data_IF_205362187432
#
_entry.id   IF_205362187432
#
_cell.length_a   1.000
_cell.length_b   1.000
_cell.length_c   1.000
_cell.angle_alpha   90.00
_cell.angle_beta   90.00
_cell.angle_gamma   90.00
#
_symmetry.space_group_name_H-M   'P 1'
#
loop_
_entity.id
_entity.type
_entity.pdbx_description
1 polymer ?
#
# COMPACT_ATOMS: atom_id res chain seq x y z
N UNK A 1 -4.77 0.40 -36.51
CA UNK A 1 -4.07 -1.21 -35.61
C UNK A 1 -4.31 -1.06 -34.00
N UNK A 2 -4.85 -1.91 -32.80
CA UNK A 2 -4.79 -1.76 -32.00
C UNK A 2 -3.17 -1.10 -31.17
N UNK A 3 -2.28 -1.17 -31.34
CA UNK A 3 -0.83 -1.06 -30.83
C UNK A 3 -1.27 0.77 -30.95
N UNK A 4 -1.73 1.13 -32.20
CA UNK A 4 -1.40 2.84 -32.30
C UNK A 4 -2.72 3.58 -31.42
N UNK A 5 -3.99 2.76 -30.94
CA UNK A 5 -4.34 3.43 -30.05
C UNK A 5 -3.64 3.57 -28.81
N UNK A 6 -2.96 2.46 -28.52
CA UNK A 6 -1.93 2.62 -27.16
C UNK A 6 -1.42 3.60 -27.02
N UNK A 7 -0.21 3.85 -28.19
CA UNK A 7 0.49 5.29 -28.32
C UNK A 7 -0.28 6.20 -28.15
N UNK A 8 -1.30 6.62 -28.85
CA UNK A 8 -2.43 7.97 -28.86
C UNK A 8 -2.58 7.71 -27.37
N UNK A 9 -3.01 6.57 -26.81
CA UNK A 9 -3.35 7.08 -25.12
C UNK A 9 -1.76 6.84 -23.68
N UNK A 10 -0.80 6.75 -24.51
CA UNK A 10 0.29 7.11 -23.91
C UNK A 10 0.51 8.44 -23.74
N UNK A 11 0.63 9.08 -25.13
CA UNK A 11 0.72 10.64 -25.30
C UNK A 11 -0.17 11.34 -24.29
N UNK A 12 -1.58 11.37 -25.11
CA UNK A 12 -2.58 11.36 -23.89
C UNK A 12 -2.18 11.36 -22.29
N UNK A 13 -1.78 10.12 -21.90
CA UNK A 13 -1.23 9.86 -20.45
C UNK A 13 -0.36 11.27 -20.26
N UNK A 14 0.78 11.38 -20.63
CA UNK A 14 2.02 11.87 -20.27
C UNK A 14 1.45 13.85 -20.49
N UNK A 15 0.29 13.99 -21.62
CA UNK A 15 -0.16 15.35 -22.03
C UNK A 15 -0.90 15.61 -20.31
N UNK A 16 -1.59 14.32 -18.96
CA UNK A 16 -2.14 14.51 -18.32
C UNK A 16 -3.89 14.25 -18.42
N UNK A 17 -4.26 14.35 -19.31
CA UNK A 17 -5.40 13.67 -20.01
C UNK A 17 -5.76 11.92 -19.30
N UNK A 18 -6.30 11.78 -18.20
CA UNK A 18 -5.63 10.07 -18.30
C UNK A 18 -7.35 9.85 -18.68
N UNK A 19 -8.78 11.18 -18.52
CA UNK A 19 -9.98 10.08 -19.21
C UNK A 19 -9.83 9.92 -20.48
N UNK A 20 -9.46 10.61 -21.76
CA UNK A 20 -8.92 10.40 -22.71
C UNK A 20 -7.89 9.07 -23.02
N UNK A 21 -7.06 8.92 -22.23
CA UNK A 21 -5.95 8.06 -21.98
C UNK A 21 -6.76 6.90 -21.94
N UNK A 22 -7.87 6.57 -20.83
CA UNK A 22 -8.56 5.53 -20.45
C UNK A 22 -9.59 4.84 -21.83
N UNK A 23 -10.41 6.15 -21.90
CA UNK A 23 -11.11 5.64 -23.45
C UNK A 23 -10.37 5.30 -24.74
N UNK A 24 -8.89 5.73 -25.23
CA UNK A 24 -8.41 5.33 -26.04
C UNK A 24 -7.71 3.40 -25.55
N UNK A 25 -7.15 3.40 -24.66
CA UNK A 25 -6.98 1.90 -23.99
C UNK A 25 -7.89 1.00 -23.97
N UNK A 26 -9.27 1.62 -23.31
CA UNK A 26 -10.46 0.90 -23.62
C UNK A 26 -10.91 0.67 -24.91
N UNK A 27 -10.94 1.20 -26.23
CA UNK A 27 -10.84 0.90 -27.25
C UNK A 27 -9.65 0.01 -27.91
N UNK A 28 -8.60 0.01 -27.34
CA UNK A 28 -7.26 -1.10 -27.85
C UNK A 28 -7.67 -2.13 -27.10
N UNK A 29 -7.79 -2.75 -26.06
CA UNK A 29 -8.77 -3.82 -25.48
C UNK A 29 -9.73 -4.36 -26.37
N UNK A 30 -11.09 -3.80 -26.57
CA UNK A 30 -11.97 -4.02 -27.37
C UNK A 30 -11.27 -4.28 -28.95
N UNK A 31 -10.18 -4.00 -29.26
CA UNK A 31 -9.93 -4.62 -30.38
C UNK A 31 -8.90 -5.70 -30.51
N UNK A 32 -8.24 -5.90 -29.22
CA UNK A 32 -7.26 -6.89 -28.96
C UNK A 32 -7.61 -7.01 -27.78
N UNK A 33 -8.16 -7.98 -27.15
CA UNK A 33 -8.65 -8.66 -25.71
C UNK A 33 -7.43 -9.30 -25.08
N UNK A 34 -6.21 -9.84 -25.62
CA UNK A 34 -5.53 -10.94 -25.26
C UNK A 34 -4.46 -10.09 -24.99
N UNK A 35 -4.09 -9.01 -25.56
CA UNK A 35 -2.67 -7.84 -25.21
C UNK A 35 -2.94 -7.80 -23.83
N UNK A 36 -1.70 -7.70 -22.57
CA UNK A 36 -1.82 -7.58 -21.09
C UNK A 36 -1.56 -5.80 -21.13
N UNK A 37 -1.05 -5.63 -22.04
CA UNK A 37 -0.16 -4.17 -21.62
C UNK A 37 -1.01 -3.09 -21.60
N UNK A 38 -1.86 -3.54 -22.48
CA UNK A 38 -3.20 -2.72 -22.66
C UNK A 38 -4.11 -2.39 -21.71
N UNK A 39 -4.45 -3.70 -20.36
CA UNK A 39 -4.82 -3.27 -19.20
C UNK A 39 -3.88 -3.20 -17.99
N UNK A 40 -2.67 -3.10 -18.29
CA UNK A 40 -2.08 -2.49 -17.86
C UNK A 40 -1.15 -1.34 -17.46
N UNK A 41 -1.91 -0.58 -18.71
CA UNK A 41 -1.81 0.60 -18.94
C UNK A 41 -2.78 1.52 -18.57
N UNK A 42 -3.97 1.05 -18.80
CA UNK A 42 -5.37 1.25 -18.23
C UNK A 42 -5.27 1.34 -16.93
N UNK A 43 -4.81 -0.02 -16.16
CA UNK A 43 -5.24 0.39 -14.67
C UNK A 43 -4.02 1.54 -14.28
N UNK A 44 -2.86 1.31 -14.52
CA UNK A 44 -2.26 2.56 -13.96
C UNK A 44 -2.84 4.11 -14.33
N UNK A 45 -3.55 4.27 -15.50
CA UNK A 45 -4.18 5.41 -15.80
C UNK A 45 -5.49 5.44 -14.94
N UNK A 46 -6.22 4.55 -14.47
CA UNK A 46 -7.10 4.35 -13.34
C UNK A 46 -6.42 4.80 -11.88
N UNK A 47 -5.43 4.27 -11.61
CA UNK A 47 -4.77 4.47 -10.78
C UNK A 47 -4.95 6.06 -10.57
N UNK A 48 -4.49 6.91 -11.16
CA UNK A 48 -4.85 8.25 -11.26
C UNK A 48 -6.08 9.00 -11.20
N UNK A 49 -7.06 8.38 -11.55
CA UNK A 49 -8.10 8.73 -11.18
C UNK A 49 -8.47 8.27 -10.21
N UNK A 50 -7.99 7.47 -9.00
CA UNK A 50 -7.99 6.79 -8.07
C UNK A 50 -9.64 6.00 -8.13
N UNK A 51 -9.58 5.14 -9.43
CA UNK A 51 -10.78 4.46 -9.66
C UNK A 51 -10.33 3.13 -9.47
N UNK A 52 -10.35 2.78 -7.80
CA UNK A 52 -9.94 1.32 -7.22
C UNK A 52 -9.87 0.60 -7.70
N UNK A 53 -11.69 0.33 -7.46
CA UNK A 53 -12.48 -1.43 -8.40
C UNK A 53 -11.82 -1.49 -9.80
N UNK A 54 -12.04 -0.70 -10.69
CA UNK A 54 -11.50 -0.64 -11.63
C UNK A 54 -9.75 -0.98 -12.03
N UNK A 55 -9.18 -0.20 -11.57
CA UNK A 55 -7.66 -0.95 -11.31
C UNK A 55 -7.90 -2.40 -10.95
N UNK A 56 -8.38 -2.80 -9.80
CA UNK A 56 -8.48 -4.19 -9.25
C UNK A 56 -8.85 -4.99 -10.54
N UNK A 57 -9.80 -4.31 -11.08
CA UNK A 57 -10.76 -5.75 -12.46
C UNK A 57 -8.92 -5.80 -13.58
N UNK A 58 -8.45 -5.04 -13.53
CA UNK A 58 -7.64 -4.60 -14.83
C UNK A 58 -6.33 -5.01 -14.64
N UNK A 59 -5.44 -5.29 -13.36
CA UNK A 59 -4.53 -5.64 -12.83
C UNK A 59 -5.09 -7.20 -12.61
N UNK A 60 -6.05 -7.59 -12.50
CA UNK A 60 -6.49 -8.91 -12.44
C UNK A 60 -6.03 -9.84 -13.49
N UNK A 61 -7.11 -8.67 -14.62
CA UNK A 61 -6.95 -9.29 -15.94
C UNK A 61 -5.72 -9.44 -16.96
N UNK A 62 -4.85 -8.26 -16.34
CA UNK A 62 -3.26 -8.73 -17.25
C UNK A 62 -2.29 -9.44 -16.35
N UNK A 63 -2.73 -10.03 -15.18
CA UNK A 63 -1.98 -10.84 -14.30
C UNK A 63 -2.45 -12.63 -15.15
N UNK A 64 -3.35 -12.64 -15.34
CA UNK A 64 -4.13 -13.84 -15.95
C UNK A 64 -3.85 -13.67 -17.37
N UNK A 65 -3.72 -12.97 -17.73
CA UNK A 65 -3.03 -12.82 -19.25
C UNK A 65 -1.50 -12.93 -19.44
N UNK A 66 -0.62 -12.84 -18.52
CA UNK A 66 0.67 -12.69 -18.61
C UNK A 66 1.09 -14.09 -18.15
N UNK A 67 0.36 -14.93 -16.83
CA UNK A 67 0.36 -16.08 -16.92
C UNK A 67 0.91 -16.26 -15.72
N UNK A 68 0.80 -17.27 -14.80
CA UNK A 68 1.84 -17.31 -13.90
C UNK A 68 3.60 -17.35 -13.69
N UNK A 69 3.75 -16.57 -12.59
CA UNK A 69 5.20 -16.05 -12.42
C UNK A 69 6.05 -15.57 -13.52
N UNK A 70 5.45 -15.15 -14.64
CA UNK A 70 6.01 -13.87 -15.78
C UNK A 70 6.23 -13.07 -14.98
N UNK A 71 7.69 -12.40 -15.23
CA UNK A 71 8.05 -11.26 -14.23
C UNK A 71 7.52 -9.94 -15.19
N UNK A 72 6.91 -9.74 -16.22
CA UNK A 72 6.09 -8.40 -16.73
C UNK A 72 4.80 -8.67 -15.91
N UNK A 73 4.11 -9.37 -15.09
CA UNK A 73 3.18 -9.19 -14.42
C UNK A 73 3.49 -8.92 -13.12
N UNK A 74 4.19 -8.60 -12.61
CA UNK A 74 5.00 -8.16 -10.92
C UNK A 74 4.51 -6.20 -11.13
N UNK A 75 4.69 -5.69 -12.65
CA UNK A 75 3.61 -4.35 -12.46
C UNK A 75 2.59 -4.75 -12.02
N UNK A 76 1.48 -5.39 -12.83
CA UNK A 76 0.63 -5.70 -12.36
C UNK A 76 -0.22 -6.13 -10.60
N UNK A 77 0.86 -7.04 -10.32
CA UNK A 77 0.65 -7.52 -9.28
C UNK A 77 0.84 -6.05 -8.06
N UNK A 78 2.09 -5.11 -8.42
CA UNK A 78 1.59 -3.78 -7.27
C UNK A 78 0.30 -3.15 -7.55
N UNK A 79 0.24 -3.26 -9.02
CA UNK A 79 -1.09 -2.15 -9.27
C UNK A 79 -2.37 -2.83 -8.84
N UNK A 80 -2.49 -3.99 -8.60
CA UNK A 80 -3.52 -4.87 -7.70
C UNK A 80 -3.61 -4.51 -6.00
N UNK A 81 -2.29 -4.70 -5.24
CA UNK A 81 -1.67 -4.93 -3.95
C UNK A 81 -2.30 -3.17 -3.77
N UNK A 82 -1.99 -2.18 -4.53
CA UNK A 82 -2.22 -0.40 -4.46
C UNK A 82 -3.88 -0.46 -4.05
N UNK A 83 -4.54 -1.01 -5.27
CA UNK A 83 -5.94 -1.38 -5.50
C UNK A 83 -6.59 -1.62 -4.18
N UNK A 84 -6.22 -2.62 -3.65
CA UNK A 84 -6.71 -4.14 -2.50
C UNK A 84 -6.22 -2.84 -1.35
N UNK A 85 -5.56 -2.00 -1.36
CA UNK A 85 -5.31 -1.32 -0.12
C UNK A 85 -5.84 0.26 -0.44
N UNK A 86 -6.59 0.85 -1.25
CA UNK A 86 -7.15 1.34 -1.84
C UNK A 86 -9.02 0.92 -1.17
N UNK A 87 -9.15 -0.05 -1.78
CA UNK A 87 -10.49 -0.69 -1.67
C UNK A 87 -10.67 -1.10 0.03
N UNK A 88 -9.40 -1.07 0.81
CA UNK A 88 -9.79 -1.30 2.54
C UNK A 88 -9.59 -2.66 2.89
N UNK A 89 -8.79 -3.56 1.61
CA UNK A 89 -8.65 -5.09 1.77
C UNK A 89 -7.03 -5.24 1.96
N UNK A 90 -6.67 -4.92 3.09
CA UNK A 90 -5.35 -4.95 3.29
C UNK A 90 -4.56 -6.65 3.66
N UNK A 91 -5.64 -7.39 4.01
CA UNK A 91 -4.96 -8.74 3.89
C UNK A 91 -5.01 -9.12 2.90
N UNK A 92 -5.80 -9.52 1.84
CA UNK A 92 -5.21 -9.69 0.19
C UNK A 92 -4.26 -9.06 -0.33
N UNK A 93 -3.91 -7.56 -0.06
CA UNK A 93 -2.90 -6.70 -0.50
C UNK A 93 -2.04 -7.28 -0.33
N UNK A 94 -1.66 -7.36 1.30
CA UNK A 94 -0.18 -8.11 1.22
C UNK A 94 -0.07 -9.55 1.19
N UNK A 95 -0.95 -10.11 0.94
CA UNK A 95 -0.56 -11.49 -0.14
C UNK A 95 -0.20 -11.71 -1.32
N UNK A 96 -1.06 -10.64 -2.04
CA UNK A 96 -0.30 -10.09 -3.60
C UNK A 96 0.67 -9.74 -3.70
N UNK A 97 1.19 -8.82 -2.91
CA UNK A 97 2.18 -7.88 -2.72
C UNK A 97 3.55 -8.65 -2.06
N UNK A 98 3.54 -9.83 -1.00
CA UNK A 98 4.60 -10.74 -0.55
C UNK A 98 4.79 -11.26 -1.36
N UNK A 99 4.22 -12.41 -2.32
CA UNK A 99 4.55 -13.08 -3.66
C UNK A 99 4.90 -12.43 -4.94
N UNK A 100 4.40 -11.28 -5.01
CA UNK A 100 5.38 -10.60 -5.68
C UNK A 100 6.68 -10.18 -5.50
N UNK A 101 6.71 -9.39 -4.30
CA UNK A 101 8.16 -9.10 -3.65
C UNK A 101 9.20 -9.84 -4.53
N UNK A 102 8.94 -11.34 -3.52
CA UNK A 102 9.56 -12.52 -3.85
C UNK A 102 10.30 -12.95 -4.95
N UNK A 103 8.89 -12.68 -5.38
CA UNK A 103 9.36 -12.83 -7.37
C UNK A 103 10.00 -12.18 -7.77
N UNK A 104 9.84 -10.59 -7.51
CA UNK A 104 10.82 -9.11 -7.95
C UNK A 104 11.87 -9.95 -7.86
N UNK A 105 12.27 -10.03 -6.32
CA UNK A 105 13.66 -10.63 -5.59
C UNK A 105 14.41 -11.52 -6.02
N UNK A 106 13.89 -12.71 -7.06
CA UNK A 106 14.53 -13.36 -7.27
C UNK A 106 14.87 -13.12 -9.18
N UNK A 107 13.76 -12.14 -9.82
CA UNK A 107 14.31 -11.51 -10.89
C UNK A 107 15.17 -10.39 -11.03
N UNK A 108 15.56 -10.05 -9.92
CA UNK A 108 15.95 -8.61 -9.73
C UNK A 108 15.47 -7.68 -10.51
N UNK A 109 14.44 -7.53 -10.28
CA UNK A 109 13.55 -6.55 -11.26
C UNK A 109 13.13 -5.23 -10.11
N UNK A 110 13.03 -4.25 -11.21
CA UNK A 110 12.83 -3.09 -10.89
C UNK A 110 11.67 -2.74 -9.77
N UNK A 111 10.57 -3.03 -10.06
CA UNK A 111 9.42 -3.24 -8.97
C UNK A 111 9.72 -3.57 -7.59
N UNK A 112 10.22 -4.15 -6.93
CA UNK A 112 11.11 -4.76 -5.79
C UNK A 112 10.94 -3.71 -5.01
N UNK A 113 10.97 -2.48 -4.82
CA UNK A 113 11.25 -1.41 -4.15
C UNK A 113 9.51 -0.54 -3.99
N UNK A 114 9.49 -0.62 -5.23
CA UNK A 114 7.33 -0.73 -5.18
C UNK A 114 6.38 -1.49 -4.51
N UNK A 115 7.07 -2.90 -4.69
CA UNK A 115 6.21 -4.31 -3.84
C UNK A 115 6.57 -3.76 -2.69
N UNK A 116 7.80 -3.96 -1.82
CA UNK A 116 8.60 -3.40 -0.83
C UNK A 116 7.26 -2.80 0.38
N UNK A 117 7.23 -1.74 -0.43
CA UNK A 117 6.61 -0.59 -0.38
C UNK A 117 5.00 -0.98 0.08
N UNK A 118 4.35 -1.83 -0.85
CA UNK A 118 3.16 -2.36 -0.60
C UNK A 118 2.77 -3.44 0.15
N UNK A 119 3.89 -4.26 0.67
CA UNK A 119 3.81 -4.96 1.88
C UNK A 119 3.78 -4.27 3.17
N UNK A 120 4.86 -3.24 3.25
CA UNK A 120 5.01 -2.52 4.61
C UNK A 120 3.71 -2.11 5.15
N UNK A 121 3.10 -1.26 3.75
CA UNK A 121 2.17 -0.92 4.25
C UNK A 121 0.80 -1.75 4.89
N UNK A 122 0.47 -2.78 3.53
CA UNK A 122 -0.69 -3.72 3.79
C UNK A 122 -0.72 -4.35 5.70
N UNK A 123 0.74 -4.49 5.65
CA UNK A 123 1.04 -4.88 6.99
C UNK A 123 0.43 -3.77 8.33
N UNK A 124 0.93 -2.54 8.45
CA UNK A 124 0.16 -1.36 9.01
C UNK A 124 -0.93 -1.09 9.08
N UNK A 125 -1.60 -1.56 7.46
CA UNK A 125 -3.16 -1.30 7.82
C UNK A 125 -3.51 -2.81 8.74
N UNK A 126 -3.65 -3.85 8.23
CA UNK A 126 -3.85 -4.84 9.08
C UNK A 126 -3.95 -4.78 10.48
N UNK A 127 -2.44 -4.51 10.80
CA UNK A 127 -2.35 -3.84 12.67
C UNK A 127 -3.20 -2.85 12.70
N UNK A 128 -3.55 -1.98 11.98
CA UNK A 128 -4.09 -0.86 12.78
C UNK A 128 -5.50 -1.30 12.76
N UNK A 129 -6.04 -2.42 11.71
CA UNK A 129 -7.59 -2.79 12.08
C UNK A 129 -7.42 -3.64 12.95
N UNK A 130 -6.59 -5.04 13.29
CA UNK A 130 -6.20 -5.40 14.52
C UNK A 130 -6.81 -4.51 16.17
N UNK A 131 -6.28 -3.27 16.25
CA UNK A 131 -5.42 -2.58 17.25
C UNK A 131 -7.02 -1.69 17.21
N UNK A 132 -7.52 -1.17 16.24
CA UNK A 132 -8.85 -0.43 16.12
C UNK A 132 -10.14 -1.70 16.45
N UNK A 133 -10.43 -2.93 15.85
CA UNK A 133 -11.02 -3.91 16.85
C UNK A 133 -10.55 -3.93 18.60
N UNK A 134 -9.45 -4.02 18.85
CA UNK A 134 -9.14 -4.43 19.99
C UNK A 134 -9.61 -3.10 20.96
N UNK A 135 -9.51 -2.12 20.35
CA UNK A 135 -9.49 -0.39 21.79
C UNK A 135 -11.23 -0.87 21.47
N UNK A 136 -11.83 -1.20 20.32
CA UNK A 136 -13.50 -1.26 20.52
C UNK A 136 -14.16 -2.53 21.18
N UNK A 137 -13.28 -3.53 21.20
CA UNK A 137 -13.36 -4.46 22.18
C UNK A 137 -13.49 -3.69 23.49
N UNK A 138 -12.20 -3.28 23.90
CA UNK A 138 -11.69 -2.52 25.75
C UNK A 138 -12.97 -1.46 25.79
N UNK A 139 -13.69 -1.17 25.02
CA UNK A 139 -14.49 0.44 25.84
C UNK A 139 -15.95 0.22 24.43
N UNK A 140 -16.72 -0.13 25.39
CA UNK A 140 -18.27 -0.20 24.01
C UNK A 140 -18.57 1.43 24.14
N UNK A 141 -18.36 2.37 24.65
CA UNK A 141 -18.61 4.07 24.29
C UNK A 141 -17.80 4.77 23.61
N UNK A 142 -16.44 4.15 23.36
CA UNK A 142 -16.24 4.89 22.43
C UNK A 142 -16.26 4.04 20.94
N UNK A 143 -16.32 2.73 20.85
CA UNK A 143 -16.88 1.91 19.97
C UNK A 143 -17.84 2.48 19.27
N UNK A 144 -19.09 2.94 20.10
CA UNK A 144 -20.51 3.36 19.85
C UNK A 144 -20.34 4.49 18.98
N UNK A 145 -19.27 5.70 19.61
CA UNK A 145 -19.43 6.69 19.38
C UNK A 145 -18.22 6.68 17.92
N UNK A 146 -17.28 5.75 17.00
CA UNK A 146 -16.64 5.56 16.53
C UNK A 146 -17.52 5.33 15.17
N UNK A 147 -18.70 4.19 15.69
CA UNK A 147 -19.45 4.16 14.92
C UNK A 147 -20.79 4.66 14.18
N UNK A 148 -21.09 5.75 15.14
CA UNK A 148 -21.72 7.36 14.90
C UNK A 148 -21.25 7.97 13.76
N UNK A 149 -19.43 8.28 14.21
CA UNK A 149 -18.80 8.80 12.92
C UNK A 149 -18.80 8.03 11.45
N UNK A 150 -18.54 6.77 11.60
CA UNK A 150 -18.67 6.06 10.30
C UNK A 150 -20.04 6.49 9.66
N UNK A 151 -21.02 5.86 10.52
CA UNK A 151 -22.43 6.17 10.04
C UNK A 151 -22.93 7.46 9.66
N UNK A 152 -22.23 8.45 10.10
CA UNK A 152 -22.40 10.42 9.51
C UNK A 152 -21.97 10.55 8.29
N UNK A 153 -20.70 9.51 7.75
CA UNK A 153 -19.80 9.89 7.10
C UNK A 153 -20.59 9.23 6.00
N UNK A 154 -20.84 8.09 5.99
CA UNK A 154 -21.52 7.02 5.12
C UNK A 154 -22.76 7.91 4.83
N UNK A 155 -23.40 8.23 5.60
CA UNK A 155 -24.74 9.16 4.81
C UNK A 155 -24.33 10.15 4.25
N UNK A 156 -23.29 10.97 4.48
CA UNK A 156 -22.86 12.28 3.55
C UNK A 156 -22.20 12.14 2.21
N UNK A 157 -21.38 10.81 2.23
CA UNK A 157 -21.10 10.24 1.32
C UNK A 157 -22.42 9.46 0.51
N UNK A 158 -23.34 9.16 0.62
CA UNK A 158 -24.51 9.04 -0.20
C UNK A 158 -25.18 9.88 -0.34
N UNK A 159 -25.37 11.02 -0.06
CA UNK A 159 -25.70 11.86 -0.45
C UNK A 159 -25.15 13.12 -1.07
N UNK A 160 -23.82 12.85 -1.12
CA UNK A 160 -23.08 13.33 -2.26
C UNK A 160 -23.16 12.92 -3.25
N UNK A 161 -23.12 10.89 -3.96
CA UNK A 161 -23.30 10.38 -5.13
C UNK A 161 -24.56 10.89 -5.49
N UNK A 162 -26.06 10.98 -4.52
CA UNK A 162 -27.35 11.12 -5.02
C UNK A 162 -27.28 12.52 -6.10
N UNK A 163 -26.34 13.53 -5.29
CA UNK A 163 -26.17 14.62 -6.02
C UNK A 163 -25.52 14.95 -6.97
N UNK A 164 -24.47 13.85 -7.52
CA UNK A 164 -23.52 13.16 -8.89
C UNK A 164 -24.58 12.73 -9.51
N UNK A 165 -25.57 11.94 -9.14
CA UNK A 165 -26.59 11.11 -10.21
C UNK A 165 -27.44 12.09 -10.77
N UNK A 166 -28.21 13.44 -9.92
CA UNK A 166 -28.73 14.11 -10.65
C UNK A 166 -28.55 15.21 -11.19
N UNK A 167 -26.69 15.62 -11.04
CA UNK A 167 -26.26 16.34 -12.26
C UNK A 167 -26.08 17.46 -11.86
N UNK A 168 -26.22 17.64 -10.11
CA UNK A 168 -25.97 19.21 -9.49
C UNK A 168 -24.67 19.45 -9.09
N UNK A 169 -23.41 18.52 -9.47
CA UNK A 169 -22.07 18.47 -9.14
C UNK A 169 -21.88 17.76 -10.05
N UNK A 170 -20.03 18.32 -10.53
CA UNK A 170 -19.32 17.80 -11.75
C UNK A 170 -18.72 16.45 -10.74
N UNK A 171 -17.72 15.19 -11.53
CA UNK A 171 -17.25 14.17 -11.08
C UNK A 171 -16.31 14.46 -10.32
N UNK A 172 -15.49 15.61 -10.57
CA UNK A 172 -14.39 16.73 -9.95
C UNK A 172 -14.24 16.98 -8.79
N UNK A 173 -15.37 17.64 -8.47
CA UNK A 173 -16.32 18.37 -7.30
C UNK A 173 -16.11 17.00 -6.39
N UNK A 174 -17.39 16.22 -6.80
CA UNK A 174 -17.89 15.47 -5.85
C UNK A 174 -16.39 14.31 -5.21
N UNK A 175 -15.14 14.41 -6.48
CA UNK A 175 -14.14 13.22 -5.46
C UNK A 175 -13.66 14.36 -4.82
N UNK A 176 -13.35 15.47 -4.84
CA UNK A 176 -12.93 16.70 -3.82
C UNK A 176 -13.79 16.45 -2.40
N UNK A 177 -14.87 16.51 -2.22
CA UNK A 177 -15.62 16.74 -1.34
C UNK A 177 -15.69 15.61 -0.45
N UNK A 178 -15.62 14.03 -1.40
CA UNK A 178 -15.58 12.66 -0.56
C UNK A 178 -14.30 12.90 0.17
N UNK A 179 -13.68 13.19 -0.40
CA UNK A 179 -12.06 13.40 0.28
C UNK A 179 -11.75 14.44 1.12
N UNK A 180 -12.94 15.13 1.55
CA UNK A 180 -13.13 16.22 2.50
C UNK A 180 -13.33 15.48 3.38
N UNK A 181 -15.11 14.97 3.03
CA UNK A 181 -15.69 14.39 4.09
C UNK A 181 -15.04 13.21 5.24
N UNK A 182 -13.97 12.02 4.30
CA UNK A 182 -13.39 11.17 4.97
C UNK A 182 -12.35 11.68 5.44
N UNK A 183 -11.56 13.04 5.36
CA UNK A 183 -10.62 13.18 5.96
C UNK A 183 -11.34 13.93 7.19
N UNK A 184 -12.19 14.72 7.26
CA UNK A 184 -12.75 15.35 8.57
C UNK A 184 -13.39 14.40 9.50
N UNK A 185 -13.99 13.13 8.91
CA UNK A 185 -14.02 11.61 9.70
C UNK A 185 -13.03 11.40 10.44
N UNK A 186 -11.99 10.91 9.44
CA UNK A 186 -10.80 10.31 10.35
C UNK A 186 -10.29 11.72 11.48
N UNK A 187 -10.27 13.04 11.34
CA UNK A 187 -9.86 13.48 12.43
C UNK A 187 -10.75 13.61 13.62
N UNK A 188 -11.67 13.38 13.47
CA UNK A 188 -12.85 13.51 14.34
C UNK A 188 -12.92 11.65 15.09
N UNK A 189 -12.19 10.88 14.84
CA UNK A 189 -12.31 9.51 15.21
C UNK A 189 -10.57 10.19 16.04
N UNK A 190 -9.51 10.36 15.34
CA UNK A 190 -7.99 10.94 16.30
C UNK A 190 -8.77 11.52 17.64
N UNK A 191 -9.38 12.83 17.37
CA UNK A 191 -10.13 13.40 18.29
C UNK A 191 -10.46 13.03 19.65
N UNK A 192 -11.65 12.08 19.03
CA UNK A 192 -12.28 10.91 20.11
C UNK A 192 -11.42 10.14 20.60
N UNK A 193 -10.31 9.76 20.20
CA UNK A 193 -9.89 8.61 20.75
C UNK A 193 -8.35 8.64 21.82
N UNK A 194 -7.61 10.03 21.09
CA UNK A 194 -6.91 11.40 22.17
C UNK A 194 -7.90 11.18 23.69
N UNK A 195 -8.94 12.15 23.41
CA UNK A 195 -9.59 12.04 24.71
C UNK A 195 -9.97 10.71 25.41
N UNK A 196 -10.26 9.82 24.88
CA UNK A 196 -10.43 8.21 25.73
C UNK A 196 -9.10 8.38 25.98
N UNK A 197 -8.26 8.31 25.48
CA UNK A 197 -6.87 8.09 26.12
C UNK A 197 -6.21 8.94 27.08
N UNK A 198 -6.47 10.05 27.08
CA UNK A 198 -6.53 11.28 28.44
C UNK A 198 -7.00 10.80 29.60
N UNK A 199 -8.18 10.20 29.44
CA UNK A 199 -9.94 9.94 30.56
C UNK A 199 -9.46 8.62 31.02
N UNK A 200 -8.65 7.41 30.15
CA UNK A 200 -8.15 6.07 30.70
C UNK A 200 -6.80 6.46 31.00
N UNK A 201 -6.00 7.33 31.11
CA UNK A 201 -4.69 7.86 31.55
C UNK A 201 -3.81 6.25 30.73
N UNK A 202 -3.78 6.61 29.14
CA UNK A 202 -3.34 5.80 28.50
C UNK A 202 -3.44 4.55 28.41
N UNK A 203 -4.75 3.48 29.23
CA UNK A 203 -4.98 2.15 28.65
C UNK A 203 -5.42 2.21 27.57
N UNK A 204 -6.00 3.05 26.95
CA UNK A 204 -6.99 3.05 25.77
C UNK A 204 -6.16 3.62 24.84
N UNK A 205 -5.04 3.26 24.35
CA UNK A 205 -4.03 3.78 23.50
C UNK A 205 -4.03 2.63 22.32
N UNK A 206 -3.69 3.36 21.11
CA UNK A 206 -3.23 3.09 20.19
C UNK A 206 -1.89 2.26 20.07
N UNK A 207 -1.92 0.94 19.74
CA UNK A 207 -0.28 0.91 19.67
C UNK A 207 0.39 0.16 18.35
N UNK A 208 1.48 1.45 17.91
CA UNK A 208 2.41 1.70 16.83
C UNK A 208 3.61 1.10 16.97
N UNK A 209 3.62 0.64 16.17
CA UNK A 209 5.19 0.21 15.93
C UNK A 209 5.83 1.60 14.91
N UNK A 210 7.25 1.62 15.41
CA UNK A 210 7.46 2.82 14.69
C UNK A 210 8.12 2.48 13.42
N UNK A 211 8.35 3.00 12.41
CA UNK A 211 8.98 2.56 10.76
C UNK A 211 10.44 2.37 10.80
N UNK A 212 11.25 3.00 11.51
CA UNK A 212 12.41 2.67 11.66
C UNK A 212 13.21 1.67 12.42
N UNK A 213 11.87 1.31 13.38
CA UNK A 213 12.29 -0.07 13.90
C UNK A 213 12.34 -1.38 13.01
N UNK A 214 11.03 -1.05 11.80
CA UNK A 214 10.90 -1.95 11.03
C UNK A 214 12.16 -2.79 9.75
N UNK A 215 12.57 -3.49 9.31
CA UNK A 215 13.16 -4.74 8.27
C UNK A 215 12.58 -3.90 7.12
N UNK A 216 13.47 -3.52 6.43
CA UNK A 216 12.66 -3.41 4.57
C UNK A 216 12.62 -4.73 4.08
N UNK A 217 13.14 -6.08 4.34
CA UNK A 217 13.25 -7.09 3.49
C UNK A 217 12.06 -8.32 4.08
N UNK A 218 12.29 -8.26 5.71
CA UNK A 218 11.35 -9.06 6.02
C UNK A 218 10.23 -8.34 6.66
N UNK A 219 9.79 -7.37 6.79
CA UNK A 219 9.22 -6.82 6.93
C UNK A 219 9.05 -7.45 8.44
N UNK A 220 9.38 -7.13 9.63
CA UNK A 220 9.64 -7.62 10.93
C UNK A 220 10.36 -6.63 11.81
N UNK A 221 10.21 -6.25 13.16
CA UNK A 221 11.07 -5.48 13.90
C UNK A 221 12.58 -6.18 13.62
N UNK A 222 13.45 -5.47 13.87
CA UNK A 222 14.64 -6.03 13.02
C UNK A 222 15.29 -6.41 14.69
N UNK A 223 16.03 -7.80 14.71
CA UNK A 223 16.15 -7.90 15.97
C UNK A 223 18.10 -7.71 16.15
N UNK A 224 18.69 -8.25 14.46
CA UNK A 224 20.10 -7.71 14.73
C UNK A 224 20.55 -6.38 13.79
N UNK A 225 19.89 -5.88 13.77
CA UNK A 225 20.15 -4.42 12.91
C UNK A 225 22.02 -4.34 12.39
N UNK A 226 21.86 -4.47 10.89
CA UNK A 226 23.31 -4.11 10.42
C UNK A 226 22.64 -2.87 8.92
N UNK A 227 23.97 -2.04 9.24
CA UNK A 227 23.52 -0.87 8.46
C UNK A 227 24.39 -1.24 7.14
N UNK A 228 24.02 -0.89 5.71
CA UNK A 228 24.98 -0.71 4.81
C UNK A 228 25.86 0.22 4.40
N UNK A 229 26.91 -0.10 3.36
CA UNK A 229 27.62 0.98 2.91
C UNK A 229 26.73 2.72 2.80
N UNK A 230 25.37 2.53 2.33
CA UNK A 230 24.17 3.44 1.47
C UNK A 230 23.82 4.29 3.06
N UNK A 231 23.78 3.63 4.50
CA UNK A 231 23.41 4.21 5.04
C UNK A 231 22.21 3.06 5.93
N UNK A 232 21.77 2.26 5.16
CA UNK A 232 20.32 1.96 5.54
C UNK A 232 20.39 0.67 6.17
N UNK A 233 19.51 0.49 7.29
CA UNK A 233 19.45 -0.95 8.05
C UNK A 233 18.90 -1.41 7.95
N UNK A 234 19.26 -3.04 8.08
CA UNK A 234 18.21 -4.30 7.89
C UNK A 234 18.73 -5.15 9.03
N UNK A 235 17.51 -6.21 8.91
CA UNK A 235 18.05 -7.45 10.14
C UNK A 235 18.92 -8.18 9.25
N UNK A 236 19.79 -8.56 9.66
CA UNK A 236 21.35 -9.69 9.55
C UNK A 236 20.51 -10.44 9.09
N UNK A 237 19.78 -11.56 9.19
CA UNK A 237 19.83 -12.53 8.54
C UNK A 237 18.99 -12.34 6.68
N UNK A 238 18.38 -11.57 6.86
CA UNK A 238 17.59 -10.77 5.50
C UNK A 238 18.60 -10.33 4.71
N UNK A 239 19.03 -9.31 5.05
CA UNK A 239 20.23 -8.87 4.26
C UNK A 239 21.68 -9.48 3.51
N UNK A 240 21.86 -10.39 4.52
CA UNK A 240 23.25 -11.74 3.92
C UNK A 240 22.93 -12.23 3.12
N UNK A 241 21.88 -12.87 3.16
CA UNK A 241 21.10 -13.95 2.02
C UNK A 241 20.68 -13.43 0.57
N UNK A 242 20.31 -11.79 0.96
CA UNK A 242 20.29 -10.80 -0.24
C UNK A 242 20.98 -10.73 -0.92
N UNK A 243 22.09 -9.99 0.03
CA UNK A 243 24.00 -9.83 -0.67
C UNK A 243 24.65 -10.97 -1.19
N UNK A 244 24.33 -12.08 -0.48
CA UNK A 244 24.99 -13.29 -1.07
C UNK A 244 23.93 -13.50 -2.62
N UNK A 245 22.89 -13.42 -2.83
CA UNK A 245 22.77 -14.15 -4.10
C UNK A 245 22.25 -12.86 -5.02
N UNK A 246 22.22 -11.58 -4.83
CA UNK A 246 22.02 -10.29 -5.66
C UNK A 246 23.62 -9.68 -6.15
N UNK A 247 24.48 -9.42 -4.98
CA UNK A 247 25.56 -8.96 -5.02
C UNK A 247 25.58 -7.24 -5.05
N UNK A 248 24.38 -6.80 -4.77
CA UNK A 248 24.31 -5.30 -4.77
C UNK A 248 23.25 -4.84 -3.22
N UNK A 249 23.28 -3.84 -2.76
CA UNK A 249 22.66 -2.73 -2.08
C UNK A 249 20.77 -3.06 -2.66
N UNK A 250 19.71 -3.67 -1.36
CA UNK A 250 18.31 -3.50 -1.91
C UNK A 250 17.93 -1.97 -2.34
N UNK A 251 18.89 -0.88 -2.02
CA UNK A 251 17.99 0.19 -2.62
C UNK A 251 18.84 0.75 -3.73
N UNK A 252 19.81 1.39 -3.46
CA UNK A 252 20.77 2.16 -4.02
C UNK A 252 21.16 1.12 -5.31
N UNK A 253 21.34 0.18 -4.84
CA UNK A 253 21.30 -1.16 -6.50
C UNK A 253 23.12 -1.14 -6.34
N UNK A 254 23.85 -0.26 -5.49
CA UNK A 254 25.07 -0.27 -5.70
C UNK A 254 25.70 -1.43 -5.32
N UNK A 255 27.01 -2.39 -6.34
CA UNK A 255 27.98 -3.12 -6.25
C UNK A 255 27.91 -3.40 -4.54
N UNK A 256 27.72 -4.46 -3.74
CA UNK A 256 28.65 -4.38 -2.32
C UNK A 256 28.37 -6.20 -2.30
N UNK A 257 29.24 -6.71 -0.97
CA UNK A 257 29.39 -7.97 -0.91
C UNK A 257 29.06 -8.14 1.21
N UNK A 258 29.01 -9.34 1.29
CA UNK A 258 28.66 -9.57 2.94
C UNK A 258 29.86 -8.76 3.72
N UNK A 259 31.10 -8.86 3.81
CA UNK A 259 31.85 -8.08 4.38
C UNK A 259 31.88 -6.46 4.51
N UNK A 260 30.65 -5.74 3.50
CA UNK A 260 30.53 -4.64 3.80
C UNK A 260 29.80 -4.47 4.98
N UNK A 261 28.56 -4.67 5.27
CA UNK A 261 27.73 -4.62 6.19
C UNK A 261 28.45 -4.82 7.73
N UNK A 262 28.43 -3.61 8.24
CA UNK A 262 28.40 -3.20 9.81
C UNK A 262 26.87 -2.84 10.70
N UNK A 263 27.52 -3.81 12.06
CA UNK A 263 26.31 -3.68 13.06
C UNK A 263 26.30 -2.37 13.43
N UNK A 264 24.77 -2.19 13.38
CA UNK A 264 24.45 -1.03 13.88
C UNK A 264 23.65 -1.23 15.13
N UNK A 265 24.92 -1.10 16.32
CA UNK A 265 24.68 -1.98 17.83
C UNK A 265 23.78 0.01 18.50
N UNK A 266 23.28 1.25 17.95
CA UNK A 266 22.87 2.22 18.47
C UNK A 266 21.04 1.49 18.12
N UNK A 267 20.72 1.35 16.87
CA UNK A 267 19.71 0.67 16.36
C UNK A 267 19.47 -0.66 17.33
N UNK A 268 20.23 -1.65 17.37
CA UNK A 268 19.68 -2.56 17.99
C UNK A 268 19.52 -2.38 19.65
N UNK A 269 19.93 -1.51 20.27
CA UNK A 269 19.51 -1.12 21.60
C UNK A 269 18.72 -0.42 21.73
N UNK A 270 17.91 0.28 20.29
CA UNK A 270 16.81 0.80 20.27
C UNK A 270 15.54 -0.17 20.15
N UNK A 271 15.81 -1.19 19.16
CA UNK A 271 14.59 -2.50 18.84
C UNK A 271 14.89 -3.16 20.31
N UNK A 272 15.71 -3.35 21.03
CA UNK A 272 15.65 -4.14 22.25
C UNK A 272 14.43 -3.47 23.22
N UNK A 273 15.11 -2.13 23.67
CA UNK A 273 14.29 -1.39 24.55
C UNK A 273 12.77 -1.32 23.86
N UNK A 274 12.72 -0.97 22.66
CA UNK A 274 10.93 -0.88 22.01
C UNK A 274 10.70 -2.46 22.61
N UNK A 275 11.18 -3.67 21.96
CA UNK A 275 10.58 -4.46 22.56
C UNK A 275 10.53 -4.89 23.99
N UNK A 276 11.36 -4.77 24.74
CA UNK A 276 10.74 -4.68 25.78
C UNK A 276 9.73 -4.05 26.72
N UNK A 277 10.00 -2.98 26.18
CA UNK A 277 8.71 -1.90 26.71
C UNK A 277 7.58 -2.23 25.92
N UNK A 278 7.48 -3.10 24.84
CA UNK A 278 6.11 -3.50 24.57
C UNK A 278 6.18 -4.85 23.79
N UNK A 279 5.92 -5.74 24.70
CA UNK A 279 5.75 -7.30 24.56
C UNK A 279 4.89 -7.46 23.73
N UNK A 280 3.65 -6.58 23.24
CA UNK A 280 2.77 -7.01 22.18
C UNK A 280 3.33 -7.08 20.59
N UNK A 281 4.75 -5.94 20.49
CA UNK A 281 5.14 -6.27 19.26
C UNK A 281 5.94 -7.01 18.17
N UNK A 282 5.74 -8.28 19.39
CA UNK A 282 6.49 -9.28 18.56
C UNK A 282 5.28 -9.86 17.63
N UNK A 283 3.86 -9.43 17.90
CA UNK A 283 2.83 -9.89 17.39
C UNK A 283 2.69 -9.03 15.80
N UNK A 284 3.38 -7.87 15.63
CA UNK A 284 3.38 -7.24 14.49
C UNK A 284 3.66 -7.91 13.19
#
# INVERSE_FOLDING_TARGET
MSFELKEKGNQLFKEGDYNGAEELYSQAIHKNPREPTFFTNRALTRIRLEKWADVEHDARAAIDLYGPKNVSSLKSSWYLAQALLGLGRPQEAYEVAIDGYRASLAAKNAQTENLSKAVLRAKQQIWAHKETARLREMNETLASVEALIESDLNRSLAELQKKLDRGEIGQIGCVEDQKALRKDAEKNIQDVREAFRIASKGDIQERVVPDYLVDGITFEIMHDPVITPSGTSFDRIGIQKYVEQAGLDPITRTPMKVHDLRPNYALKAACEEFLNKNGWAVDW
#
